data_IF_987538771788
#
_entry.id   IF_987538771788
#
_cell.length_a   1.000
_cell.length_b   1.000
_cell.length_c   1.000
_cell.angle_alpha   90.00
_cell.angle_beta   90.00
_cell.angle_gamma   90.00
#
_symmetry.space_group_name_H-M   'P 1'
#
loop_
_entity.id
_entity.type
_entity.pdbx_description
1 polymer ?
#
# COMPACT_ATOMS: atom_id res chain seq x y z
N UNK A 1 -6.24 4.06 14.55
CA UNK A 1 -5.67 3.33 15.19
C UNK A 1 -4.84 2.27 15.32
N UNK A 2 -3.93 2.26 14.20
CA UNK A 2 -3.32 1.04 13.71
C UNK A 2 -1.94 1.91 14.63
N UNK A 3 -1.73 3.25 14.82
CA UNK A 3 -0.13 3.14 15.43
C UNK A 3 -0.56 2.96 17.34
N UNK A 4 -1.21 2.72 17.48
CA UNK A 4 -2.28 2.40 19.17
C UNK A 4 -1.51 1.14 19.56
N UNK A 5 -1.05 1.09 20.87
CA UNK A 5 -0.64 0.07 21.44
C UNK A 5 -1.29 -1.55 21.36
N UNK A 6 -2.71 -0.85 21.36
CA UNK A 6 -3.60 -1.89 21.23
C UNK A 6 -3.87 -2.19 19.35
N UNK A 7 -3.57 -1.87 18.55
CA UNK A 7 -2.51 -2.62 16.72
C UNK A 7 -3.00 -3.77 17.06
N UNK A 8 -3.71 -4.64 16.17
CA UNK A 8 -3.21 -5.86 15.70
C UNK A 8 -3.65 -6.43 14.00
N UNK A 9 -3.24 -7.44 13.62
CA UNK A 9 -3.20 -7.66 12.01
C UNK A 9 -4.57 -8.02 11.95
N UNK A 10 -5.04 -7.49 10.46
CA UNK A 10 -6.11 -7.49 9.71
C UNK A 10 -6.81 -8.74 10.17
N UNK A 11 -6.38 -10.03 9.79
CA UNK A 11 -6.92 -11.41 9.99
C UNK A 11 -5.97 -11.88 11.36
N UNK A 12 -7.32 -12.23 12.09
CA UNK A 12 -7.01 -12.93 13.38
C UNK A 12 -7.70 -13.73 13.59
N UNK A 13 -7.27 -15.38 14.20
CA UNK A 13 -8.20 -16.35 15.17
C UNK A 13 -9.24 -15.84 15.61
N UNK A 14 -10.12 -16.29 14.98
CA UNK A 14 -11.41 -16.10 15.75
C UNK A 14 -11.91 -17.28 16.89
N UNK A 15 -11.81 -17.31 18.01
CA UNK A 15 -11.67 -18.63 18.81
C UNK A 15 -13.40 -19.29 19.43
N UNK A 16 -13.40 -17.83 19.98
CA UNK A 16 -15.14 -17.58 20.84
C UNK A 16 -15.64 -16.61 20.09
N UNK A 17 -16.60 -16.40 20.42
CA UNK A 17 -18.06 -15.26 20.10
C UNK A 17 -17.26 -13.95 20.56
N UNK A 18 -16.68 -13.77 21.88
CA UNK A 18 -15.76 -12.59 22.48
C UNK A 18 -15.05 -12.22 22.06
N UNK A 19 -13.98 -13.25 21.22
CA UNK A 19 -13.12 -12.88 20.67
C UNK A 19 -13.72 -12.24 19.54
N UNK A 20 -14.39 -12.76 18.98
CA UNK A 20 -15.25 -11.64 17.56
C UNK A 20 -15.78 -10.14 17.83
N UNK A 21 -16.09 -10.23 18.95
CA UNK A 21 -16.59 -8.90 19.25
C UNK A 21 -15.35 -7.66 19.62
N UNK A 22 -14.57 -8.75 20.29
CA UNK A 22 -13.06 -7.56 20.31
C UNK A 22 -12.21 -7.28 19.12
N UNK A 23 -12.68 -7.71 17.65
CA UNK A 23 -12.08 -7.68 16.72
C UNK A 23 -12.58 -6.95 15.90
N UNK A 24 -13.70 -6.50 16.43
CA UNK A 24 -14.78 -5.76 15.65
C UNK A 24 -14.69 -4.10 15.54
N UNK A 25 -13.75 -3.85 14.87
CA UNK A 25 -12.87 -2.62 15.43
C UNK A 25 -12.44 -1.49 14.04
N UNK A 26 -12.04 -0.38 14.50
CA UNK A 26 -11.20 0.37 13.13
C UNK A 26 -10.59 -0.45 11.84
N UNK A 27 -9.16 -1.39 13.01
CA UNK A 27 -8.42 -2.16 12.38
C UNK A 27 -9.38 -3.24 11.48
N UNK A 28 -10.08 -3.79 11.53
CA UNK A 28 -11.06 -4.78 10.71
C UNK A 28 -11.48 -4.00 9.57
N UNK A 29 -12.00 -2.94 9.73
CA UNK A 29 -12.89 -1.90 9.05
C UNK A 29 -11.82 -1.22 8.12
N UNK A 30 -11.52 -0.09 8.88
CA UNK A 30 -11.11 1.25 8.13
C UNK A 30 -9.56 1.07 7.35
N UNK A 31 -8.32 -0.09 8.25
CA UNK A 31 -7.59 -0.54 7.91
C UNK A 31 -7.81 -1.57 6.67
N UNK A 32 -8.50 -2.49 6.90
CA UNK A 32 -9.02 -3.50 5.98
C UNK A 32 -9.92 -3.34 4.60
N UNK A 33 -10.30 -1.83 4.78
CA UNK A 33 -10.78 -1.37 3.64
C UNK A 33 -9.54 -0.35 2.68
N UNK A 34 -8.60 -0.21 3.79
CA UNK A 34 -7.59 0.67 2.81
C UNK A 34 -6.34 -0.18 2.31
N UNK A 35 -6.17 -1.73 2.94
CA UNK A 35 -5.40 -2.50 2.62
C UNK A 35 -6.34 -3.16 1.04
N UNK A 36 -7.65 -3.22 1.19
CA UNK A 36 -7.85 -3.73 0.26
C UNK A 36 -7.89 -3.04 -1.63
N UNK A 37 -7.88 -1.74 -1.20
CA UNK A 37 -7.62 -0.59 -2.04
C UNK A 37 -6.08 -0.35 -3.05
N UNK A 38 -5.27 -0.57 -1.52
CA UNK A 38 -3.68 -0.83 -1.90
C UNK A 38 -3.62 -2.39 -2.53
N UNK A 39 -4.23 -3.26 -2.20
CA UNK A 39 -4.18 -4.38 -3.44
C UNK A 39 -4.81 -4.58 -4.81
N UNK A 40 -6.06 -3.36 -4.80
CA UNK A 40 -6.52 -3.68 -6.22
C UNK A 40 -5.28 -2.76 -6.95
N UNK A 41 -4.99 -1.44 -6.43
CA UNK A 41 -3.81 -0.83 -7.19
C UNK A 41 -2.51 -1.59 -7.44
N UNK A 42 -2.25 -2.81 -6.38
CA UNK A 42 -1.22 -3.34 -6.62
C UNK A 42 -1.11 -4.81 -7.86
N UNK A 43 -2.41 -5.53 -7.91
CA UNK A 43 -2.58 -6.25 -9.23
C UNK A 43 -3.19 -5.83 -10.34
N UNK A 44 -3.59 -4.05 -10.05
CA UNK A 44 -4.39 -3.51 -11.14
C UNK A 44 -5.59 -3.35 -10.99
N UNK A 45 -6.41 -2.49 -10.82
CA UNK A 45 -8.01 -2.43 -10.51
C UNK A 45 -9.19 -3.52 -11.35
N UNK A 46 -8.44 -3.69 -12.68
CA UNK A 46 -9.43 -5.26 -13.67
C UNK A 46 -9.21 -6.17 -12.97
N UNK A 47 -7.63 -6.61 -13.07
CA UNK A 47 -7.41 -7.81 -11.89
C UNK A 47 -7.91 -8.17 -10.98
N UNK A 48 -8.08 -6.86 -10.14
CA UNK A 48 -8.91 -7.00 -8.55
C UNK A 48 -10.40 -7.12 -8.79
N UNK A 49 -11.30 -6.65 -9.83
CA UNK A 49 -12.26 -6.64 -10.10
C UNK A 49 -12.82 -7.94 -10.57
N UNK A 50 -12.36 -8.30 -11.92
CA UNK A 50 -12.73 -9.70 -12.28
C UNK A 50 -12.18 -10.94 -11.36
N UNK A 51 -11.09 -10.80 -10.84
CA UNK A 51 -10.43 -11.82 -9.60
C UNK A 51 -11.38 -11.95 -8.67
N UNK A 52 -12.00 -10.66 -7.77
CA UNK A 52 -13.67 -10.82 -6.66
C UNK A 52 -14.58 -11.58 -7.43
N UNK A 53 -15.01 -10.94 -8.77
CA UNK A 53 -16.65 -11.40 -9.68
C UNK A 53 -15.88 -12.92 -9.56
N UNK A 54 -14.93 -13.40 -9.83
CA UNK A 54 -14.69 -14.82 -10.25
C UNK A 54 -14.90 -16.10 -8.61
N UNK A 55 -14.41 -15.23 -7.38
CA UNK A 55 -14.22 -15.68 -6.06
C UNK A 55 -15.61 -15.90 -5.92
N UNK A 56 -16.62 -14.30 -6.06
CA UNK A 56 -18.30 -14.40 -5.64
C UNK A 56 -18.79 -15.52 -6.59
N UNK A 57 -18.57 -15.57 -7.59
CA UNK A 57 -19.58 -16.70 -8.28
C UNK A 57 -18.52 -18.18 -8.01
N UNK A 58 -17.35 -18.30 -7.68
CA UNK A 58 -17.42 -19.96 -7.49
C UNK A 58 -17.86 -20.25 -5.90
N UNK A 59 -17.64 -19.50 -5.09
CA UNK A 59 -18.09 -19.83 -3.28
C UNK A 59 -19.36 -18.99 -3.27
N UNK A 60 -20.47 -19.19 -4.38
CA UNK A 60 -21.71 -18.81 -4.03
C UNK A 60 -22.46 -19.81 -2.64
N UNK A 61 -22.59 -18.82 -1.73
CA UNK A 61 -23.59 -19.71 -1.03
C UNK A 61 -22.92 -20.35 0.34
N UNK A 62 -21.19 -20.09 -0.17
CA UNK A 62 -20.22 -20.78 1.14
C UNK A 62 -19.76 -20.36 1.48
N UNK A 63 -18.93 -20.86 2.67
CA UNK A 63 -18.45 -20.09 3.61
C UNK A 63 -16.72 -20.50 2.74
N UNK A 64 -16.00 -19.33 3.27
CA UNK A 64 -14.43 -19.25 2.80
C UNK A 64 -13.59 -18.51 3.71
N UNK A 65 -12.16 -19.02 3.50
CA UNK A 65 -11.30 -18.20 4.40
C UNK A 65 -10.52 -17.05 3.59
N UNK A 66 -9.20 -16.72 4.23
CA UNK A 66 -8.98 -15.48 3.31
C UNK A 66 -8.06 -16.18 2.20
N UNK A 67 -7.71 -17.22 2.66
CA UNK A 67 -6.76 -18.00 0.93
C UNK A 67 -7.67 -18.15 0.01
N UNK A 68 -8.70 -18.66 0.28
CA UNK A 68 -9.79 -18.51 -0.71
C UNK A 68 -9.87 -17.27 -1.70
N UNK A 69 -9.94 -16.38 -1.20
CA UNK A 69 -9.82 -15.21 -2.06
C UNK A 69 -8.88 -14.53 -2.22
N UNK A 70 -7.52 -14.62 -1.87
CA UNK A 70 -6.43 -14.09 -2.47
C UNK A 70 -5.48 -15.30 -3.39
N UNK A 71 -6.11 -16.23 -3.21
CA UNK A 71 -5.97 -17.41 -4.38
C UNK A 71 -6.77 -17.30 -5.86
N UNK A 72 -7.95 -16.49 -5.74
CA UNK A 72 -8.66 -16.52 -6.65
C UNK A 72 -8.50 -15.38 -7.32
N UNK A 73 -7.82 -13.98 -6.51
CA UNK A 73 -6.88 -13.04 -6.85
C UNK A 73 -5.35 -13.52 -7.26
N UNK A 74 -4.90 -14.36 -7.11
CA UNK A 74 -3.62 -14.44 -7.80
C UNK A 74 -3.79 -15.09 -8.87
N UNK A 75 -4.86 -16.05 -9.17
CA UNK A 75 -5.27 -16.80 -10.67
C UNK A 75 -5.09 -15.72 -11.55
N UNK A 76 -5.93 -14.78 -11.21
CA UNK A 76 -6.02 -13.33 -12.19
C UNK A 76 -5.61 -12.70 -12.40
N UNK A 77 -4.47 -12.11 -11.71
CA UNK A 77 -3.14 -11.24 -11.76
C UNK A 77 -2.37 -12.10 -12.18
N UNK A 78 -1.97 -13.24 -11.84
CA UNK A 78 -1.10 -14.57 -12.20
C UNK A 78 0.06 -13.95 -11.48
N UNK A 79 0.06 -12.90 -10.05
CA UNK A 79 1.06 -12.70 -9.34
C UNK A 79 0.57 -13.66 -7.70
N UNK A 80 1.74 -14.81 -7.73
CA UNK A 80 1.39 -14.87 -6.18
C UNK A 80 1.64 -14.01 -4.67
N UNK A 81 0.48 -13.85 -4.54
CA UNK A 81 -0.11 -12.60 -3.23
C UNK A 81 0.24 -13.56 -1.69
N UNK A 82 0.46 -14.87 -1.91
CA UNK A 82 0.89 -15.13 -0.58
C UNK A 82 1.92 -14.24 0.17
N UNK A 83 2.75 -13.78 -0.42
CA UNK A 83 3.76 -12.53 0.67
C UNK A 83 3.36 -11.46 0.85
N UNK A 84 2.58 -11.20 0.08
CA UNK A 84 1.89 -9.61 0.27
C UNK A 84 0.83 -9.53 1.47
N UNK A 85 -0.15 -11.19 1.46
CA UNK A 85 -0.88 -11.46 2.69
C UNK A 85 -0.41 -11.77 3.87
N UNK A 86 0.95 -12.11 3.81
CA UNK A 86 1.65 -12.22 5.03
C UNK A 86 2.17 -10.97 5.47
N UNK A 87 2.41 -9.98 5.06
CA UNK A 87 3.13 -8.80 5.30
C UNK A 87 1.77 -7.52 5.58
N UNK A 88 0.84 -7.69 4.67
CA UNK A 88 -0.51 -6.71 4.91
C UNK A 88 -1.80 -7.45 5.82
N UNK A 89 -2.11 -8.88 5.54
CA UNK A 89 -3.45 -9.11 6.17
C UNK A 89 -2.80 -9.41 7.67
N UNK A 90 -1.74 -10.14 7.95
CA UNK A 90 -1.13 -11.32 9.04
C UNK A 90 -0.09 -10.20 9.98
N UNK A 91 0.35 -8.48 9.51
CA UNK A 91 1.27 -8.15 10.10
C UNK A 91 0.57 -6.46 11.00
N UNK A 92 0.89 -6.30 12.16
CA UNK A 92 -0.13 -5.14 12.33
C UNK A 92 1.10 -4.24 12.60
N UNK A 93 0.46 -2.92 12.83
CA UNK A 93 1.13 -1.76 12.36
C UNK A 93 1.31 -1.17 10.94
N UNK A 94 2.03 0.21 10.42
CA UNK A 94 2.03 0.44 9.53
C UNK A 94 3.52 0.69 9.52
N UNK A 95 4.09 1.20 7.67
CA UNK A 95 5.15 2.05 7.28
C UNK A 95 4.87 2.75 7.17
N UNK A 96 6.17 4.31 7.58
CA UNK A 96 6.27 5.59 7.02
C UNK A 96 6.97 5.69 6.00
N UNK A 97 6.61 5.88 4.62
CA UNK A 97 7.23 6.30 3.57
C UNK A 97 7.50 7.98 3.34
N UNK A 98 8.67 8.00 2.91
CA UNK A 98 9.37 9.73 2.36
C UNK A 98 10.25 9.84 1.67
N UNK A 99 10.00 10.61 0.96
CA UNK A 99 10.59 11.22 -0.33
C UNK A 99 12.53 11.89 -0.02
N UNK A 100 13.27 11.77 -0.68
CA UNK A 100 14.09 12.18 -0.19
C UNK A 100 14.72 12.54 -1.63
N UNK A 101 15.52 13.59 -1.73
CA UNK A 101 15.65 14.19 -3.03
C UNK A 101 17.25 15.37 -2.99
N UNK A 102 17.84 15.56 -4.22
CA UNK A 102 18.30 16.79 -4.28
C UNK A 102 18.49 17.10 -5.93
N UNK A 103 18.90 18.39 -5.87
CA UNK A 103 18.76 19.43 -7.23
C UNK A 103 20.01 20.41 -6.38
N UNK A 104 19.90 20.36 -8.22
CA UNK A 104 20.83 21.63 -9.13
C UNK A 104 20.18 22.53 -10.11
N UNK A 105 21.37 23.36 -10.89
CA UNK A 105 20.34 23.99 -11.70
C UNK A 105 20.02 23.34 -12.46
N UNK A 106 19.99 22.18 -13.29
CA UNK A 106 19.66 21.13 -14.26
C UNK A 106 18.22 20.30 -13.71
N UNK A 107 17.90 20.38 -12.59
CA UNK A 107 16.79 19.32 -11.72
C UNK A 107 17.26 18.37 -10.93
N UNK A 108 16.31 17.41 -10.53
CA UNK A 108 16.56 16.31 -9.75
C UNK A 108 17.78 15.70 -9.89
N UNK A 109 19.06 15.63 -9.12
CA UNK A 109 19.96 14.80 -9.29
C UNK A 109 20.32 13.37 -8.45
N UNK A 110 19.40 13.19 -7.22
CA UNK A 110 19.15 12.02 -6.79
C UNK A 110 18.03 11.93 -5.78
N UNK A 111 17.07 10.63 -6.26
CA UNK A 111 15.83 10.44 -5.45
C UNK A 111 15.68 9.19 -5.18
N UNK A 112 15.29 9.22 -4.00
CA UNK A 112 14.91 8.17 -3.02
C UNK A 112 13.92 8.38 -2.42
N UNK A 113 12.91 6.60 -2.03
CA UNK A 113 11.98 6.75 -0.82
C UNK A 113 12.62 6.03 -0.29
N UNK A 114 12.64 6.28 1.09
CA UNK A 114 12.52 6.19 2.71
C UNK A 114 11.56 5.08 3.01
N UNK A 115 11.68 4.46 3.60
CA UNK A 115 10.64 3.47 4.27
C UNK A 115 11.10 2.90 5.61
N UNK A 116 10.02 3.33 6.33
CA UNK A 116 10.66 2.68 7.76
C UNK A 116 9.52 2.29 8.43
N UNK A 117 9.57 1.49 10.11
CA UNK A 117 8.33 0.76 10.16
C UNK A 117 8.60 0.29 12.28
N UNK A 118 7.67 0.72 12.58
CA UNK A 118 7.91 0.76 14.42
C UNK A 118 8.46 -0.62 14.86
N UNK A 119 9.29 0.30 15.74
CA UNK A 119 10.41 -0.91 16.49
C UNK A 119 9.72 -2.05 17.29
N UNK A 120 8.05 -2.18 17.42
CA UNK A 120 6.95 -3.03 17.88
C UNK A 120 6.55 -3.86 16.95
N UNK A 121 6.50 -3.33 15.82
CA UNK A 121 6.34 -3.98 14.49
C UNK A 121 7.01 -3.92 13.31
N UNK A 122 8.27 -5.00 13.50
CA UNK A 122 9.55 -4.13 12.59
C UNK A 122 9.12 -5.68 11.19
N UNK A 123 7.83 -5.00 10.19
CA UNK A 123 7.77 -5.28 9.10
C UNK A 123 7.67 -4.28 8.03
N UNK A 124 9.05 -4.16 6.98
CA UNK A 124 8.86 -3.76 6.00
C UNK A 124 7.76 -3.95 4.86
N UNK A 125 6.86 -3.34 4.34
CA UNK A 125 5.99 -4.25 3.46
C UNK A 125 6.45 -3.34 1.73
N UNK A 126 6.56 -4.30 1.19
CA UNK A 126 6.23 -3.93 -0.39
C UNK A 126 5.08 -3.54 -1.03
N UNK A 127 5.38 -2.23 -1.40
CA UNK A 127 4.14 -1.28 -2.04
C UNK A 127 4.31 -1.08 -3.17
N UNK A 128 3.37 -0.89 -3.98
CA UNK A 128 2.94 -0.05 -5.58
C UNK A 128 2.39 1.42 -5.25
N UNK A 129 3.13 2.20 -5.56
CA UNK A 129 2.39 4.07 -5.17
C UNK A 129 2.54 4.80 -6.71
N UNK A 130 2.20 6.13 -6.37
CA UNK A 130 2.35 6.72 -7.47
C UNK A 130 3.23 7.95 -6.40
N UNK A 131 3.79 8.44 -7.07
CA UNK A 131 5.06 9.24 -6.72
C UNK A 131 4.31 10.75 -7.45
N UNK A 132 4.03 11.50 -6.96
CA UNK A 132 3.49 13.11 -7.00
C UNK A 132 4.66 14.26 -7.10
N UNK A 133 4.88 14.42 -8.04
CA UNK A 133 5.93 15.94 -8.03
C UNK A 133 5.07 16.97 -8.66
N UNK A 134 5.16 17.88 -7.89
CA UNK A 134 4.03 19.61 -7.77
C UNK A 134 5.17 20.60 -7.68
N UNK A 135 5.37 21.54 -8.78
CA UNK A 135 5.50 22.86 -8.39
C UNK A 135 4.54 23.70 -7.84
N UNK A 136 4.75 25.24 -7.47
CA UNK A 136 4.06 26.20 -7.32
C UNK A 136 4.04 27.62 -8.67
N UNK A 137 3.03 28.08 -8.61
CA UNK A 137 2.82 29.29 -9.83
C UNK A 137 3.18 30.06 -8.85
N UNK A 138 3.26 31.48 -9.29
CA UNK A 138 3.70 32.50 -9.16
C UNK A 138 2.97 33.54 -7.98
N UNK A 139 1.39 32.33 -7.89
CA UNK A 139 0.13 33.03 -7.23
C UNK A 139 0.16 31.95 -6.23
N UNK A 140 0.69 30.80 -6.02
CA UNK A 140 1.23 30.16 -4.97
C UNK A 140 0.34 28.49 -5.13
N UNK A 141 -0.56 28.79 -6.27
CA UNK A 141 -1.24 27.57 -6.44
C UNK A 141 -0.12 26.28 -6.89
N UNK A 142 -0.40 25.38 -6.36
CA UNK A 142 0.44 23.96 -6.29
C UNK A 142 -0.36 23.05 -7.84
N UNK A 143 0.38 23.07 -8.70
CA UNK A 143 0.07 21.89 -9.88
C UNK A 143 1.31 21.05 -9.79
N UNK A 144 0.61 19.55 -10.48
CA UNK A 144 0.73 18.29 -10.62
C UNK A 144 2.01 18.50 -12.06
N UNK A 145 3.52 18.45 -11.34
CA UNK A 145 4.12 18.41 -12.73
C UNK A 145 4.31 16.75 -13.45
N UNK A 146 4.40 15.89 -12.23
CA UNK A 146 4.73 14.36 -12.70
C UNK A 146 4.21 13.38 -11.68
N UNK A 147 3.65 12.40 -12.05
CA UNK A 147 3.03 10.99 -11.60
C UNK A 147 3.76 9.99 -12.09
N UNK A 148 4.53 9.71 -11.05
CA UNK A 148 5.57 8.43 -11.57
C UNK A 148 5.14 7.07 -10.62
N UNK A 149 4.69 5.69 -11.04
CA UNK A 149 4.50 4.94 -10.88
C UNK A 149 5.70 4.11 -10.17
N UNK A 150 6.13 3.87 -8.48
CA UNK A 150 6.98 3.52 -7.98
C UNK A 150 6.80 2.04 -7.18
N UNK A 151 7.58 0.96 -7.78
CA UNK A 151 7.80 0.07 -6.17
C UNK A 151 8.52 -0.11 -5.49
N UNK A 152 7.87 0.31 -3.95
CA UNK A 152 8.89 0.14 -3.27
C UNK A 152 9.35 -1.07 -2.28
N UNK A 153 10.88 -1.26 -2.37
CA UNK A 153 11.24 -2.66 -1.24
C UNK A 153 12.33 -2.22 -0.81
N UNK A 154 12.02 -3.09 0.82
CA UNK A 154 12.77 -2.53 1.98
C UNK A 154 12.82 -0.92 2.52
N UNK A 155 14.01 -0.63 3.29
CA UNK A 155 13.97 0.29 3.72
C UNK A 155 14.50 1.61 2.50
N UNK A 156 15.08 1.42 2.10
CA UNK A 156 15.26 2.66 0.67
C UNK A 156 15.21 2.15 -0.93
N UNK A 157 14.67 2.98 -1.98
CA UNK A 157 14.28 2.63 -2.99
C UNK A 157 14.47 3.87 -3.82
N UNK A 158 15.67 3.54 -4.77
CA UNK A 158 15.84 4.47 -5.68
C UNK A 158 14.84 4.91 -6.81
N UNK A 159 14.59 6.26 -7.15
CA UNK A 159 13.62 6.31 -8.25
C UNK A 159 14.37 7.18 -9.67
N UNK A 160 14.94 6.39 -10.50
CA UNK A 160 15.70 7.01 -11.32
C UNK A 160 14.90 7.45 -12.23
N UNK A 161 13.32 7.24 -12.60
CA UNK A 161 12.56 8.29 -13.49
C UNK A 161 12.57 9.42 -12.95
N UNK A 162 13.00 10.10 -11.02
CA UNK A 162 13.14 11.31 -11.42
C UNK A 162 14.14 12.55 -11.59
N UNK A 163 14.93 11.47 -11.96
CA UNK A 163 16.56 11.79 -12.53
C UNK A 163 15.97 13.23 -13.43
N UNK A 164 16.63 14.36 -13.53
CA UNK A 164 16.65 15.11 -14.22
C UNK A 164 15.27 15.74 -14.93
N UNK A 165 14.54 15.57 -13.68
CA UNK A 165 12.77 16.06 -14.13
C UNK A 165 13.36 17.75 -13.39
N UNK A 166 12.60 18.79 -13.21
CA UNK A 166 12.59 19.92 -12.62
C UNK A 166 12.61 19.43 -11.08
N UNK A 167 13.45 20.37 -10.26
CA UNK A 167 13.00 20.39 -8.92
C UNK A 167 11.79 20.51 -8.54
N UNK A 168 10.95 19.49 -7.58
CA UNK A 168 9.58 19.83 -7.35
C UNK A 168 9.78 20.96 -6.12
N UNK A 169 8.50 21.81 -5.55
CA UNK A 169 8.50 21.79 -4.50
C UNK A 169 8.09 21.26 -3.36
N UNK A 170 7.14 20.39 -3.80
CA UNK A 170 6.69 18.94 -2.92
C UNK A 170 6.79 18.09 -3.95
N UNK A 171 7.09 16.74 -3.26
CA UNK A 171 7.22 15.50 -3.47
C UNK A 171 6.56 13.98 -2.57
N UNK A 172 5.28 14.05 -3.30
CA UNK A 172 3.99 13.22 -2.23
C UNK A 172 4.52 11.98 -2.53
N UNK A 173 5.00 10.71 -1.63
CA UNK A 173 5.61 9.70 -2.22
C UNK A 173 4.02 8.55 -2.50
N UNK A 174 2.77 8.79 -1.99
CA UNK A 174 1.93 8.26 -2.19
C UNK A 174 0.59 9.35 -2.74
N UNK A 175 0.91 9.69 -4.14
CA UNK A 175 -0.14 10.34 -4.47
C UNK A 175 -1.64 9.93 -4.91
N UNK A 176 -1.37 8.58 -5.19
CA UNK A 176 -2.85 7.73 -5.46
C UNK A 176 -2.60 5.86 -5.14
#
# INVERSE_FOLDING_TARGET
ADNAVSTHPIELPVVSTNDFFNVFDDITYDKGASVLNQLSHYIGRENFRVGVSNYLKKYSWENTELADFMGSLSQQSGIDLNPWAQDWMYQAGVNTIEARFSCDANGITSFAILQTMPDSHPTLRDQRVQLGLFSSDSNGAIELDAAIPIEIFGAETQVPAAIGLACPDLALPNYE
#
